data_IF_597472797918
#
_entry.id   IF_597472797918
#
_cell.length_a   1.000
_cell.length_b   1.000
_cell.length_c   1.000
_cell.angle_alpha   90.00
_cell.angle_beta   90.00
_cell.angle_gamma   90.00
#
_symmetry.space_group_name_H-M   'P 1'
#
loop_
_entity.id
_entity.type
_entity.pdbx_description
1 polymer ?
#
# COMPACT_ATOMS: atom_id res chain seq x y z
N UNK A 1 -19.81 -11.63 0.94
CA UNK A 1 -18.99 -13.00 1.14
C UNK A 1 -18.57 -13.40 2.13
N UNK A 2 -18.06 -13.70 3.14
CA UNK A 2 -17.01 -14.06 4.15
C UNK A 2 -15.78 -14.25 3.17
N UNK A 3 -14.62 -13.24 3.36
CA UNK A 3 -13.14 -13.27 2.73
C UNK A 3 -12.37 -14.12 3.58
N UNK A 4 -12.08 -15.45 2.92
CA UNK A 4 -11.05 -16.22 3.55
C UNK A 4 -9.24 -15.55 3.34
N UNK A 5 -9.45 -15.22 4.22
CA UNK A 5 -8.32 -14.22 4.17
C UNK A 5 -6.85 -15.50 4.17
N UNK A 6 -7.28 -16.64 4.30
CA UNK A 6 -5.87 -17.34 4.30
C UNK A 6 -5.54 -17.82 2.88
N UNK A 7 -7.03 -17.87 1.96
CA UNK A 7 -6.62 -18.20 0.41
C UNK A 7 -6.47 -16.94 0.20
N UNK A 8 -6.48 -15.62 0.18
CA UNK A 8 -6.23 -14.45 -0.80
C UNK A 8 -4.85 -14.34 -0.38
N UNK A 9 -4.06 -14.66 0.70
CA UNK A 9 -2.67 -15.33 1.27
C UNK A 9 -1.89 -15.66 0.38
N UNK A 10 -2.51 -16.74 0.22
CA UNK A 10 -2.04 -17.82 -0.68
C UNK A 10 -1.76 -17.48 -2.19
N UNK A 11 -2.82 -16.52 -2.39
CA UNK A 11 -2.76 -16.53 -3.95
C UNK A 11 -1.70 -14.99 -4.24
N UNK A 12 -1.65 -14.17 -3.26
CA UNK A 12 -0.68 -13.00 -3.41
C UNK A 12 0.63 -13.93 -3.57
N UNK A 13 0.52 -14.73 -2.69
CA UNK A 13 2.13 -15.68 -2.72
C UNK A 13 2.44 -16.36 -3.58
N UNK A 14 1.29 -17.36 -4.48
CA UNK A 14 1.61 -17.65 -5.34
C UNK A 14 2.21 -16.82 -7.04
N UNK A 15 1.23 -15.92 -7.04
CA UNK A 15 1.74 -14.38 -7.71
C UNK A 15 2.48 -13.57 -7.96
N UNK A 16 2.95 -13.60 -6.69
CA UNK A 16 4.26 -12.30 -6.75
C UNK A 16 5.46 -12.46 -6.11
N UNK A 17 5.20 -13.61 -5.20
CA UNK A 17 5.87 -14.19 -4.51
C UNK A 17 6.78 -12.83 -3.36
N UNK A 18 6.00 -12.73 -2.28
CA UNK A 18 6.33 -11.55 -1.69
C UNK A 18 7.06 -11.91 -0.38
N UNK A 19 8.28 -10.82 -0.04
CA UNK A 19 9.34 -11.00 0.86
C UNK A 19 9.05 -10.49 1.71
N UNK A 20 7.58 -10.40 2.40
CA UNK A 20 7.26 -10.31 3.66
C UNK A 20 5.49 -10.69 3.74
N UNK A 21 4.75 -10.61 4.56
CA UNK A 21 3.15 -11.21 4.65
C UNK A 21 2.91 -9.29 4.26
N UNK A 22 1.41 -9.79 3.62
CA UNK A 22 0.35 -8.69 3.30
C UNK A 22 0.07 -8.78 5.10
N UNK A 23 -0.06 -6.93 5.05
CA UNK A 23 -0.57 -6.47 6.43
C UNK A 23 -2.37 -6.23 6.42
N UNK A 24 -3.62 -6.89 6.78
CA UNK A 24 -4.20 -6.32 7.14
C UNK A 24 -4.55 -5.48 8.34
N UNK A 25 -4.79 -4.09 8.28
CA UNK A 25 -5.16 -2.93 9.47
C UNK A 25 -6.83 -2.48 9.19
N UNK A 26 -6.99 -2.25 10.71
CA UNK A 26 -8.29 -2.02 11.11
C UNK A 26 -8.14 -0.71 11.77
N UNK A 27 -8.97 0.45 11.81
CA UNK A 27 -9.45 1.41 12.54
C UNK A 27 -10.45 1.23 13.50
N UNK A 28 -9.71 1.62 14.94
CA UNK A 28 -10.83 0.95 16.28
C UNK A 28 -11.65 1.93 16.60
N UNK A 29 -13.06 2.18 16.72
CA UNK A 29 -13.38 2.78 17.51
C UNK A 29 -13.49 3.03 18.99
N UNK A 30 -13.13 1.68 19.59
CA UNK A 30 -13.04 1.54 21.02
C UNK A 30 -11.52 0.13 21.19
N UNK A 31 -10.78 0.71 22.18
CA UNK A 31 -9.79 -0.32 22.56
C UNK A 31 -9.82 -1.34 23.25
N UNK A 32 -11.38 -0.95 24.15
CA UNK A 32 -11.98 -1.85 25.62
C UNK A 32 -11.87 -3.21 25.50
N UNK A 33 -12.32 -4.28 24.38
CA UNK A 33 -12.04 -5.06 23.94
C UNK A 33 -10.94 -5.93 23.28
N UNK A 34 -9.94 -4.99 22.94
CA UNK A 34 -8.41 -5.34 22.58
C UNK A 34 -7.45 -5.94 23.88
N UNK A 35 -7.76 -7.62 23.10
CA UNK A 35 -6.75 -8.31 23.94
C UNK A 35 -5.20 -9.18 23.27
N UNK A 36 -5.20 -8.01 22.13
CA UNK A 36 -3.95 -9.25 21.69
C UNK A 36 -2.71 -7.86 22.06
N UNK A 37 -1.55 -8.45 21.63
CA UNK A 37 -0.24 -7.90 21.72
C UNK A 37 -0.23 -6.20 21.35
N UNK A 38 -0.08 -5.19 22.74
CA UNK A 38 0.58 -4.31 22.36
C UNK A 38 1.70 -3.93 22.71
N UNK A 39 2.64 -2.56 22.14
CA UNK A 39 3.65 -2.09 21.69
C UNK A 39 4.06 -1.65 23.31
N UNK A 40 5.19 -2.52 23.83
CA UNK A 40 6.21 -2.40 25.12
C UNK A 40 6.73 -1.07 24.87
N UNK A 41 7.17 -0.25 24.15
CA UNK A 41 7.57 0.94 23.59
C UNK A 41 6.57 1.59 22.48
N UNK A 42 7.01 3.57 22.72
CA UNK A 42 6.09 3.96 21.64
C UNK A 42 6.81 3.83 20.44
N UNK A 43 6.11 3.11 19.73
CA UNK A 43 6.10 2.95 18.22
C UNK A 43 5.70 4.32 17.15
N UNK A 44 6.12 4.46 16.39
CA UNK A 44 5.39 4.96 14.91
C UNK A 44 4.49 4.28 14.07
N UNK A 45 3.05 4.21 13.30
CA UNK A 45 2.05 3.12 12.64
C UNK A 45 3.22 2.62 11.57
N UNK A 46 3.94 3.03 11.08
CA UNK A 46 4.76 2.07 10.05
C UNK A 46 5.84 1.13 10.95
N UNK A 47 6.07 1.24 11.70
CA UNK A 47 6.91 0.42 12.87
C UNK A 47 5.70 -0.63 13.35
N UNK A 48 4.58 -0.39 13.57
CA UNK A 48 3.42 -1.07 14.11
C UNK A 48 3.25 -2.29 12.37
N UNK A 49 3.05 -1.59 11.22
CA UNK A 49 3.05 -2.14 10.40
C UNK A 49 4.31 -3.13 9.87
N UNK A 50 5.14 -2.51 10.17
CA UNK A 50 6.70 -3.14 10.08
C UNK A 50 6.67 -4.42 11.11
N UNK A 51 6.61 -4.41 11.82
CA UNK A 51 6.29 -5.42 12.87
C UNK A 51 5.30 -6.68 12.51
N UNK A 52 4.27 -6.62 11.91
CA UNK A 52 2.98 -7.17 11.45
C UNK A 52 3.88 -7.99 10.27
N UNK A 53 4.42 -7.18 9.31
CA UNK A 53 5.23 -7.72 8.09
C UNK A 53 6.20 -8.48 7.86
N UNK A 54 6.68 -8.17 8.94
CA UNK A 54 8.55 -8.69 9.08
C UNK A 54 7.94 -9.75 9.98
N UNK A 55 7.86 -9.57 11.34
CA UNK A 55 7.67 -10.66 11.99
C UNK A 55 6.45 -11.43 12.45
N UNK A 56 5.74 -11.21 11.42
CA UNK A 56 4.21 -11.89 11.76
C UNK A 56 3.63 -11.17 13.25
N UNK A 57 3.41 -10.39 13.33
CA UNK A 57 3.01 -9.89 14.37
C UNK A 57 1.24 -9.15 14.34
N UNK A 58 0.26 -10.13 15.41
CA UNK A 58 -0.73 -9.16 15.65
C UNK A 58 -0.44 -8.44 16.74
N UNK A 59 -0.58 -7.05 16.23
CA UNK A 59 -0.44 -5.97 16.99
C UNK A 59 -1.71 -4.53 17.19
N UNK A 60 -2.03 -4.16 18.43
CA UNK A 60 -2.72 -3.47 18.37
C UNK A 60 -2.42 -1.98 18.96
N UNK A 61 -2.92 -1.15 18.70
CA UNK A 61 -2.07 0.42 19.36
C UNK A 61 -3.07 1.62 19.70
N UNK A 62 -2.68 2.05 20.30
CA UNK A 62 -3.83 3.46 20.93
C UNK A 62 -2.88 5.04 20.48
N UNK A 63 -3.16 5.99 20.76
CA UNK A 63 -2.62 7.26 20.83
C UNK A 63 -1.47 7.17 21.90
N UNK A 64 -1.34 6.27 22.75
CA UNK A 64 -0.40 6.79 23.76
C UNK A 64 0.75 5.43 24.24
N UNK A 65 0.55 4.44 22.92
CA UNK A 65 1.66 3.79 22.09
C UNK A 65 2.43 4.13 20.88
N UNK A 66 1.66 5.71 20.69
CA UNK A 66 2.67 6.44 19.17
C UNK A 66 3.39 7.29 19.77
N UNK A 67 4.81 7.32 18.95
CA UNK A 67 5.51 8.24 18.82
C UNK A 67 5.24 9.63 17.70
N UNK A 68 5.06 9.08 16.62
CA UNK A 68 4.37 9.43 15.47
C UNK A 68 3.33 10.73 15.57
N UNK A 69 3.16 11.71 15.59
CA UNK A 69 2.70 12.77 15.95
C UNK A 69 1.53 12.47 14.03
N UNK A 70 2.41 12.45 13.08
CA UNK A 70 1.67 12.61 11.92
C UNK A 70 0.67 11.36 11.45
N UNK A 71 1.50 10.32 11.81
CA UNK A 71 0.58 8.94 11.84
C UNK A 71 -0.31 9.10 12.77
N UNK A 72 -0.43 9.60 13.87
CA UNK A 72 -1.69 9.56 14.87
C UNK A 72 -2.55 10.53 13.86
N UNK A 73 -2.39 11.43 13.18
CA UNK A 73 -3.30 12.64 12.95
C UNK A 73 -3.89 11.74 11.47
N UNK A 74 -2.74 11.10 10.95
CA UNK A 74 -3.72 10.52 9.68
C UNK A 74 -4.54 9.26 10.03
N UNK A 75 -4.45 8.55 11.16
CA UNK A 75 -5.28 7.78 11.27
C UNK A 75 -6.17 7.92 12.31
N UNK A 76 -6.81 9.77 12.53
CA UNK A 76 -7.89 10.26 13.04
C UNK A 76 -7.46 9.55 14.99
N UNK A 77 -6.73 9.80 15.44
CA UNK A 77 -6.27 9.16 17.03
C UNK A 77 -6.33 10.82 17.51
N UNK A 78 -5.90 11.79 17.18
CA UNK A 78 -5.69 12.99 17.72
C UNK A 78 -6.00 14.14 17.11
N UNK A 79 -6.68 15.20 17.53
CA UNK A 79 -7.01 16.75 16.46
C UNK A 79 -5.46 16.73 16.64
N UNK A 80 -5.03 17.47 15.28
CA UNK A 80 -3.80 18.25 14.72
C UNK A 80 -3.88 20.04 16.09
N UNK A 81 -2.55 19.45 16.88
CA UNK A 81 -1.93 20.56 17.23
C UNK A 81 -1.80 21.80 16.60
N UNK A 82 -2.02 23.19 17.21
CA UNK A 82 -1.93 24.22 16.11
C UNK A 82 -0.50 24.38 15.93
N UNK A 83 0.83 24.00 16.25
CA UNK A 83 2.20 23.90 15.82
C UNK A 83 2.32 23.08 14.55
N UNK A 84 1.21 22.00 14.33
CA UNK A 84 1.80 20.68 13.16
C UNK A 84 0.82 21.70 12.29
N UNK A 85 -0.48 22.14 12.40
CA UNK A 85 -1.86 22.96 11.12
C UNK A 85 -0.60 24.18 10.35
N UNK A 86 0.03 24.97 11.33
CA UNK A 86 0.30 25.99 10.56
C UNK A 86 1.56 25.39 9.81
N UNK A 87 2.42 24.35 9.84
CA UNK A 87 4.00 24.21 9.35
C UNK A 87 4.56 24.25 10.35
N UNK A 88 5.02 24.93 11.68
CA UNK A 88 6.06 24.85 12.63
C UNK A 88 6.51 24.03 12.73
N UNK A 89 6.26 23.08 13.29
CA UNK A 89 6.79 21.43 13.62
C UNK A 89 7.77 20.62 12.12
N UNK A 90 6.78 21.20 10.54
CA UNK A 90 7.30 20.42 9.74
C UNK A 90 8.47 21.62 9.15
N UNK A 91 8.78 22.60 9.48
CA UNK A 91 9.52 23.35 9.12
C UNK A 91 10.85 23.64 9.98
N UNK A 92 10.93 23.63 11.31
CA UNK A 92 11.78 22.95 12.36
C UNK A 92 12.23 21.87 12.28
N UNK A 93 11.63 20.87 11.63
CA UNK A 93 12.14 19.49 11.06
C UNK A 93 12.85 19.47 10.09
N UNK A 94 13.09 20.56 9.64
CA UNK A 94 13.70 20.50 8.09
C UNK A 94 13.11 20.14 6.88
N UNK A 95 11.74 19.21 6.88
CA UNK A 95 11.11 18.86 6.03
C UNK A 95 10.59 19.75 5.08
N UNK A 96 10.19 20.80 5.12
CA UNK A 96 9.83 21.99 4.42
C UNK A 96 11.09 23.09 4.64
N UNK A 97 11.05 24.18 3.42
CA UNK A 97 11.74 25.31 3.45
C UNK A 97 10.98 26.69 4.56
N UNK A 98 9.84 26.64 4.45
CA UNK A 98 9.27 27.73 5.42
C UNK A 98 7.90 27.12 5.87
N UNK A 99 7.17 27.69 6.96
CA UNK A 99 6.34 27.32 7.66
C UNK A 99 4.81 27.04 6.64
N UNK A 100 4.76 28.58 5.90
CA UNK A 100 3.97 27.99 5.28
C UNK A 100 3.78 26.95 3.79
N UNK A 101 5.04 26.64 3.50
CA UNK A 101 5.12 25.52 2.53
C UNK A 101 4.54 24.23 3.38
N UNK A 102 5.03 24.01 4.74
CA UNK A 102 4.96 23.02 5.74
C UNK A 102 3.42 23.28 6.01
N UNK A 103 2.90 24.44 6.36
CA UNK A 103 0.87 24.18 6.24
C UNK A 103 0.30 23.99 4.91
N UNK A 104 0.39 24.22 3.78
CA UNK A 104 0.48 23.42 2.53
C UNK A 104 0.46 22.12 2.66
N UNK A 105 1.31 21.75 2.90
CA UNK A 105 2.15 20.06 2.95
C UNK A 105 0.58 19.30 3.97
N UNK A 106 0.82 20.06 5.18
CA UNK A 106 -0.17 19.45 6.02
C UNK A 106 -1.49 19.38 5.47
N UNK A 107 -1.88 20.07 5.00
CA UNK A 107 -3.61 20.40 4.45
C UNK A 107 -3.47 19.69 3.42
N UNK A 108 -2.56 19.07 2.91
CA UNK A 108 -2.34 18.19 1.35
C UNK A 108 -2.20 16.60 2.08
N UNK A 109 -2.05 16.73 3.00
CA UNK A 109 -1.86 15.39 3.75
C UNK A 109 -3.03 14.58 3.95
N UNK A 110 -3.14 13.65 3.64
CA UNK A 110 -4.68 12.34 3.91
C UNK A 110 -4.76 11.93 4.97
N UNK A 111 -5.88 12.62 5.77
CA UNK A 111 -6.64 12.70 7.09
C UNK A 111 -8.08 11.77 7.29
N UNK A 112 -8.02 10.67 8.00
CA UNK A 112 -9.22 9.78 8.23
C UNK A 112 -10.29 10.98 8.84
N UNK A 113 -11.40 10.98 7.79
CA UNK A 113 -12.21 12.32 9.30
C UNK A 113 -12.81 12.03 10.33
N UNK A 114 -13.06 10.84 10.21
CA UNK A 114 -13.46 9.91 11.68
C UNK A 114 -12.58 9.67 12.89
N UNK A 115 -12.77 10.29 14.16
CA UNK A 115 -12.24 9.80 15.11
C UNK A 115 -12.02 8.34 15.99
N UNK A 116 -11.14 7.35 15.95
CA UNK A 116 -10.68 6.56 16.15
C UNK A 116 -9.48 6.57 17.66
N UNK A 117 -9.91 5.27 18.34
CA UNK A 117 -8.75 5.28 19.95
C UNK A 117 -7.81 4.33 19.43
N UNK A 118 -8.05 4.09 18.27
CA UNK A 118 -6.70 3.44 17.73
C UNK A 118 -6.64 2.68 16.65
N UNK A 119 -5.88 1.54 16.57
CA UNK A 119 -5.67 0.11 15.37
C UNK A 119 -5.15 -0.84 15.82
N UNK A 120 -5.27 -1.76 14.91
CA UNK A 120 -4.64 -3.07 14.73
C UNK A 120 -3.99 -3.63 13.33
N UNK A 121 -2.91 -4.08 13.40
CA UNK A 121 -2.50 -4.36 12.15
C UNK A 121 -1.90 -6.25 12.66
N UNK A 122 -2.04 -6.42 11.14
CA UNK A 122 -1.35 -8.02 11.36
C UNK A 122 -1.51 -8.89 9.91
N UNK A 123 -0.80 -10.05 9.67
CA UNK A 123 -0.40 -10.49 8.70
C UNK A 123 -2.19 -11.08 8.30
N UNK A 124 -2.44 -10.94 6.65
CA UNK A 124 -3.50 -11.05 6.69
C UNK A 124 -3.95 -13.06 6.69
N UNK A 125 -3.32 -13.73 6.55
CA UNK A 125 -3.59 -15.04 7.04
C UNK A 125 -3.39 -15.45 8.35
N UNK A 126 -3.61 -14.74 9.15
CA UNK A 126 -3.20 -14.90 10.75
C UNK A 126 -4.41 -13.95 11.39
N UNK A 127 -5.22 -13.27 11.13
CA UNK A 127 -6.23 -11.84 11.50
C UNK A 127 -7.28 -12.40 12.51
N UNK A 128 -7.89 -11.98 13.73
CA UNK A 128 -8.80 -12.51 14.65
C UNK A 128 -9.72 -11.47 13.97
N UNK A 129 -9.77 -10.23 13.28
CA UNK A 129 -10.73 -9.17 12.49
C UNK A 129 -10.42 -9.14 11.31
N UNK A 130 -11.76 -8.25 10.96
CA UNK A 130 -12.01 -8.23 9.76
C UNK A 130 -10.91 -6.96 9.46
N UNK A 131 -9.92 -6.83 8.64
CA UNK A 131 -9.37 -5.28 8.08
C UNK A 131 -9.92 -4.69 7.70
N UNK A 132 -9.84 -3.12 7.38
CA UNK A 132 -10.47 -2.23 6.75
C UNK A 132 -9.94 -2.02 5.20
N UNK A 133 -8.16 -2.31 5.35
CA UNK A 133 -7.24 -1.50 4.21
C UNK A 133 -6.60 -3.29 4.36
N UNK A 134 -5.66 -3.85 3.70
CA UNK A 134 -4.88 -4.48 3.34
C UNK A 134 -3.34 -3.81 2.42
N UNK A 135 -1.87 -3.73 3.29
CA UNK A 135 -1.08 -3.13 2.83
C UNK A 135 -0.35 -4.48 2.69
N UNK A 136 0.56 -4.06 1.28
CA UNK A 136 1.05 -4.79 0.64
C UNK A 136 2.73 -3.98 0.09
N UNK A 137 3.66 -4.52 0.55
CA UNK A 137 4.88 -3.98 0.25
C UNK A 137 5.97 -5.00 -0.80
N UNK A 138 6.37 -4.92 -1.69
CA UNK A 138 7.25 -5.28 -2.66
C UNK A 138 7.45 -4.16 -4.17
N UNK A 139 8.49 -4.76 -4.88
CA UNK A 139 9.62 -4.13 -5.43
C UNK A 139 8.42 -3.56 -6.87
N UNK A 140 8.94 -3.03 -7.40
CA UNK A 140 8.29 -1.95 -8.85
C UNK A 140 7.53 -3.00 -9.82
N UNK A 141 8.14 -4.57 -9.84
CA UNK A 141 7.62 -5.29 -10.89
C UNK A 141 6.15 -5.54 -9.89
N UNK A 142 6.71 -6.21 -8.72
CA UNK A 142 5.06 -6.84 -7.88
C UNK A 142 4.35 -6.07 -7.96
N UNK A 143 4.44 -4.48 -7.77
CA UNK A 143 3.40 -3.44 -7.21
C UNK A 143 2.98 -3.39 -8.60
N UNK A 144 3.49 -3.15 -9.65
CA UNK A 144 3.50 -3.20 -11.35
C UNK A 144 2.02 -4.40 -11.90
N UNK A 145 1.92 -5.50 -11.34
CA UNK A 145 1.61 -6.57 -11.04
C UNK A 145 -0.28 -6.58 -10.57
N UNK A 146 -0.25 -6.08 -9.36
CA UNK A 146 -1.34 -5.56 -8.29
C UNK A 146 -2.07 -4.21 -9.18
N UNK A 147 -1.30 -3.02 -9.61
CA UNK A 147 -1.88 -2.22 -10.47
C UNK A 147 -2.57 -2.67 -11.76
N UNK A 148 -1.98 -3.56 -12.84
CA UNK A 148 -2.45 -4.03 -13.90
C UNK A 148 -3.44 -5.08 -13.43
N UNK A 149 -3.72 -6.00 -11.97
CA UNK A 149 -4.62 -6.42 -12.23
C UNK A 149 -6.04 -5.83 -11.50
N UNK A 150 -5.43 -4.74 -10.77
CA UNK A 150 -7.08 -3.95 -11.24
C UNK A 150 -7.43 -2.92 -12.20
N UNK A 151 -6.21 -2.62 -12.96
CA UNK A 151 -6.89 -2.16 -14.17
C UNK A 151 -7.44 -3.51 -15.27
N UNK A 152 -6.95 -4.38 -15.03
CA UNK A 152 -7.35 -5.26 -16.23
C UNK A 152 -9.02 -5.07 -16.29
N UNK A 153 -9.47 -5.40 -15.09
CA UNK A 153 -11.12 -5.52 -15.14
C UNK A 153 -11.96 -4.49 -15.38
N UNK A 154 -11.27 -3.33 -15.60
CA UNK A 154 -12.15 -1.80 -16.47
C UNK A 154 -11.60 -1.01 -16.91
N UNK A 155 -9.91 -1.45 -17.27
CA UNK A 155 -9.42 -0.37 -17.60
C UNK A 155 -9.40 1.09 -17.03
N UNK A 156 -10.09 1.35 -16.32
CA UNK A 156 -9.26 2.82 -15.43
C UNK A 156 -7.95 2.93 -14.85
N UNK A 157 -7.56 4.23 -14.81
CA UNK A 157 -6.16 4.19 -14.63
C UNK A 157 -6.46 4.62 -12.78
N UNK A 158 -4.96 3.86 -12.44
CA UNK A 158 -5.20 3.73 -10.55
C UNK A 158 -4.26 5.67 -10.84
N UNK A 159 -5.06 6.33 -10.05
CA UNK A 159 -4.08 7.52 -9.56
C UNK A 159 -2.99 7.52 -8.71
N UNK A 160 -2.04 8.01 -8.65
CA UNK A 160 -0.98 8.40 -7.48
C UNK A 160 -0.65 9.44 -7.20
N UNK A 161 -0.77 9.93 -6.19
CA UNK A 161 -0.50 11.41 -5.41
C UNK A 161 0.89 11.10 -4.37
N UNK A 162 1.87 12.00 -3.69
CA UNK A 162 2.60 11.58 -3.14
C UNK A 162 3.28 13.43 -2.17
N UNK A 163 3.56 13.68 -1.21
CA UNK A 163 3.92 14.38 -0.33
C UNK A 163 5.83 13.94 -0.69
N UNK A 164 6.30 12.99 -0.90
CA UNK A 164 7.35 12.55 -0.28
C UNK A 164 7.57 12.56 1.17
N UNK A 165 6.78 12.62 2.01
CA UNK A 165 6.27 12.72 3.50
C UNK A 165 5.07 11.62 3.84
N UNK A 166 5.14 11.55 4.87
CA UNK A 166 3.51 10.79 5.54
C UNK A 166 2.82 9.67 5.21
N UNK A 167 4.09 8.61 4.91
CA UNK A 167 3.71 7.97 3.44
C UNK A 167 2.04 6.76 4.40
N UNK A 168 2.28 6.97 5.59
CA UNK A 168 1.17 5.81 6.33
C UNK A 168 -0.28 6.76 6.02
N UNK A 169 0.10 8.28 5.84
CA UNK A 169 -1.80 8.98 5.57
C UNK A 169 -2.12 8.15 3.72
N UNK A 170 -0.98 8.22 2.95
CA UNK A 170 -1.23 7.45 1.44
C UNK A 170 -2.17 5.74 1.61
N UNK A 171 -1.13 5.16 2.39
CA UNK A 171 -1.22 3.71 2.26
C UNK A 171 -2.40 3.53 3.36
N UNK A 172 -2.75 4.44 4.11
CA UNK A 172 -4.31 4.24 5.23
C UNK A 172 -4.95 4.94 5.39
N UNK A 173 -5.09 6.40 5.37
CA UNK A 173 -5.91 7.30 5.14
C UNK A 173 -6.69 7.62 3.91
N UNK A 174 -5.72 7.60 2.78
CA UNK A 174 -6.04 7.85 1.07
C UNK A 174 -7.10 6.91 0.66
N UNK A 175 -6.85 5.30 1.06
CA UNK A 175 -7.96 4.16 0.94
C UNK A 175 -9.11 3.81 1.97
N UNK A 176 -9.00 4.62 2.89
CA UNK A 176 -10.61 4.70 3.90
C UNK A 176 -10.87 5.87 3.64
N UNK A 177 -10.74 7.09 3.03
CA UNK A 177 -10.92 8.17 2.51
C UNK A 177 -11.99 7.85 1.30
N UNK A 178 -11.43 7.21 0.45
CA UNK A 178 -11.50 7.27 -1.15
C UNK A 178 -12.32 5.90 -1.57
N UNK A 179 -12.14 5.15 -0.95
CA UNK A 179 -12.38 3.57 -0.91
C UNK A 179 -11.90 3.14 -2.32
N UNK A 180 -10.41 3.87 -2.56
CA UNK A 180 -9.73 3.63 -4.18
C UNK A 180 -8.45 3.04 -3.24
N UNK A 181 -7.66 1.77 -4.49
CA UNK A 181 -6.40 1.51 -4.04
C UNK A 181 -5.57 2.69 -4.26
N UNK A 182 -4.40 2.69 -3.42
CA UNK A 182 -2.79 3.53 -3.83
C UNK A 182 -1.58 2.61 -3.84
N UNK A 183 -1.13 3.40 -4.44
CA UNK A 183 0.44 2.42 -4.53
C UNK A 183 0.96 4.57 -3.80
N UNK A 184 2.26 3.95 -2.73
CA UNK A 184 2.59 4.59 -2.25
C UNK A 184 4.10 4.68 -1.87
N UNK A 185 4.32 5.59 -1.72
CA UNK A 185 6.51 5.65 -2.11
C UNK A 185 6.66 5.56 -1.09
N UNK A 186 7.28 4.66 0.19
CA UNK A 186 7.77 4.91 1.62
C UNK A 186 8.56 6.27 1.51
N UNK A 187 8.10 6.99 2.70
CA UNK A 187 8.92 7.85 2.69
C UNK A 187 9.97 8.04 3.91
N UNK A 188 10.57 8.99 4.26
CA UNK A 188 11.95 8.96 5.40
C UNK A 188 11.56 7.93 6.87
N UNK A 189 10.74 8.57 7.21
CA UNK A 189 10.02 7.54 8.73
C UNK A 189 10.09 6.25 8.40
N UNK A 190 9.19 5.84 7.01
CA UNK A 190 8.75 4.61 6.70
C UNK A 190 9.80 3.70 6.32
N UNK A 191 11.01 4.05 5.63
CA UNK A 191 12.24 3.51 5.73
C UNK A 191 12.89 2.97 7.02
N UNK A 192 13.16 4.27 7.94
CA UNK A 192 13.98 4.46 9.03
C UNK A 192 13.32 3.44 10.06
N UNK A 193 12.44 3.53 9.74
CA UNK A 193 10.98 3.37 11.17
C UNK A 193 10.76 1.78 10.82
N UNK A 194 10.41 1.73 9.71
CA UNK A 194 9.33 0.78 8.80
C UNK A 194 10.27 -0.47 8.30
N UNK A 195 11.20 0.08 8.65
CA UNK A 195 12.28 -0.87 7.75
C UNK A 195 11.89 -0.99 6.13
N UNK A 196 11.10 -0.04 5.23
CA UNK A 196 10.91 -0.19 4.08
C UNK A 196 12.18 -0.11 2.84
N UNK A 197 12.38 -1.33 2.23
CA UNK A 197 13.59 -1.59 1.29
C UNK A 197 13.69 -0.37 0.07
N UNK A 198 14.89 -0.29 -0.45
CA UNK A 198 15.11 0.54 -1.54
C UNK A 198 14.31 0.54 -2.45
N UNK A 199 13.98 -0.78 -2.93
CA UNK A 199 13.07 -1.35 -4.16
C UNK A 199 11.89 -1.84 -3.64
N UNK A 200 11.34 -1.14 -2.58
CA UNK A 200 10.36 -1.33 -1.96
C UNK A 200 9.23 -0.01 -2.32
N UNK A 201 8.23 -0.18 -2.93
CA UNK A 201 6.85 0.64 -3.09
C UNK A 201 5.57 -0.33 -1.83
N UNK A 202 4.62 0.44 -1.65
CA UNK A 202 3.48 0.05 -0.65
C UNK A 202 2.19 -0.19 -1.85
N UNK A 203 1.48 -1.09 -1.79
CA UNK A 203 0.25 -1.09 -2.35
C UNK A 203 -0.48 -1.58 -1.36
N UNK A 204 -1.54 -0.31 -1.30
CA UNK A 204 -2.52 -0.35 -0.08
C UNK A 204 -4.38 -0.50 -1.05
N UNK A 205 -5.21 -1.21 -0.50
CA UNK A 205 -6.37 -1.48 -1.32
C UNK A 205 -7.40 -1.69 -0.32
N UNK A 206 -8.82 -1.20 -0.07
CA UNK A 206 -9.75 -1.53 0.53
C UNK A 206 -10.45 -3.12 0.65
N UNK A 207 -10.27 -3.55 1.81
CA UNK A 207 -10.48 -4.67 1.98
C UNK A 207 -11.90 -5.88 1.31
N UNK A 208 -12.78 -4.84 1.14
CA UNK A 208 -14.02 -5.27 0.24
C UNK A 208 -13.38 -5.65 -1.65
N UNK A 209 -12.47 -5.21 -1.42
CA UNK A 209 -12.01 -4.82 -3.25
C UNK A 209 -10.94 -5.61 -3.74
N UNK A 210 -10.62 -6.51 -2.59
CA UNK A 210 -9.41 -7.69 -2.41
C UNK A 210 -9.89 -9.39 -3.51
N UNK A 211 -10.64 -9.35 -3.74
CA UNK A 211 -11.70 -10.43 -4.48
C UNK A 211 -11.24 -10.07 -5.80
N UNK A 212 -11.60 -9.03 -6.03
CA UNK A 212 -11.48 -8.39 -7.68
C UNK A 212 -9.87 -8.16 -7.92
N UNK A 213 -9.22 -7.91 -7.10
CA UNK A 213 -7.48 -7.96 -7.52
C UNK A 213 -7.19 -9.29 -7.45
N UNK A 214 -7.61 -10.40 -6.83
CA UNK A 214 -7.07 -12.08 -6.88
C UNK A 214 -7.62 -12.20 -8.67
N UNK A 215 -8.70 -11.79 -8.63
CA UNK A 215 -9.35 -12.29 -9.94
C UNK A 215 -8.82 -11.70 -11.03
N UNK A 216 -8.20 -10.39 -10.66
CA UNK A 216 -7.04 -9.83 -11.86
C UNK A 216 -5.72 -10.73 -12.18
N UNK A 217 -4.99 -10.80 -11.25
CA UNK A 217 -3.84 -11.20 -10.60
C UNK A 217 -4.32 -12.68 -11.73
N UNK A 218 -4.84 -13.61 -11.01
CA UNK A 218 -5.61 -15.09 -11.77
C UNK A 218 -5.61 -14.66 -13.13
N UNK A 219 -6.20 -14.06 -13.70
CA UNK A 219 -6.39 -14.01 -15.47
C UNK A 219 -5.08 -13.55 -15.83
N UNK A 220 -4.29 -12.53 -15.28
CA UNK A 220 -3.30 -11.94 -16.16
C UNK A 220 -2.13 -12.75 -16.24
N UNK A 221 -2.14 -13.70 -14.83
CA UNK A 221 -1.32 -15.29 -15.11
C UNK A 221 -1.42 -16.49 -15.77
N UNK A 222 -2.67 -16.34 -16.15
CA UNK A 222 -2.90 -17.00 -16.91
C UNK A 222 -2.69 -16.74 -18.46
N UNK A 223 -2.73 -15.79 -18.71
CA UNK A 223 -2.34 -14.85 -20.06
C UNK A 223 -0.87 -14.68 -20.28
N UNK A 224 -0.17 -15.33 -19.27
CA UNK A 224 1.38 -15.10 -19.14
C UNK A 224 2.23 -13.81 -18.87
N UNK A 225 1.39 -12.51 -18.43
CA UNK A 225 2.09 -11.68 -17.19
C UNK A 225 2.41 -12.51 -16.00
N UNK A 226 3.30 -12.78 -16.13
CA UNK A 226 3.84 -13.57 -14.76
C UNK A 226 4.70 -12.88 -14.14
N UNK A 227 5.00 -13.18 -12.54
CA UNK A 227 6.09 -12.57 -11.69
C UNK A 227 6.74 -14.43 -11.19
N UNK A 228 8.20 -13.74 -10.80
CA UNK A 228 8.91 -13.03 -11.63
C UNK A 228 9.35 -12.97 -12.80
N UNK A 229 9.50 -11.63 -13.61
CA UNK A 229 9.16 -11.06 -15.13
C UNK A 229 10.38 -12.24 -15.72
N UNK A 230 9.86 -12.78 -17.16
CA UNK A 230 10.81 -13.34 -17.73
C UNK A 230 11.54 -12.43 -18.91
N UNK A 231 12.65 -12.26 -18.70
CA UNK A 231 13.57 -11.35 -19.27
C UNK A 231 14.01 -12.09 -20.77
N UNK A 232 14.08 -11.25 -21.69
CA UNK A 232 13.77 -11.52 -23.31
C UNK A 232 15.57 -11.02 -23.37
N UNK A 233 15.55 -9.74 -23.48
CA UNK A 233 17.18 -9.15 -23.53
C UNK A 233 16.69 -8.17 -24.10
N UNK A 234 17.92 -7.05 -23.77
CA UNK A 234 18.09 -5.87 -24.53
C UNK A 234 18.46 -5.49 -25.68
N UNK A 235 18.96 -6.69 -26.50
CA UNK A 235 20.05 -6.46 -27.22
C UNK A 235 19.36 -7.30 -28.87
N UNK A 236 18.21 -8.45 -28.31
CA UNK A 236 17.50 -9.35 -29.63
C UNK A 236 16.32 -8.99 -29.91
N UNK A 237 15.58 -8.63 -31.43
CA UNK A 237 15.03 -8.53 -31.66
C UNK A 237 13.40 -9.06 -31.20
N UNK A 238 12.31 -8.72 -30.92
CA UNK A 238 11.44 -9.53 -29.81
C UNK A 238 10.56 -10.03 -31.03
N UNK A 239 10.42 -10.97 -31.17
CA UNK A 239 9.75 -12.14 -32.13
C UNK A 239 8.57 -12.02 -31.82
N UNK A 240 7.30 -11.85 -32.63
CA UNK A 240 5.82 -12.30 -32.08
C UNK A 240 5.80 -13.15 -31.55
N UNK A 241 6.76 -14.24 -31.14
CA UNK A 241 6.73 -15.58 -30.30
C UNK A 241 7.03 -14.85 -28.64
N UNK A 242 7.47 -13.92 -28.29
CA UNK A 242 8.02 -13.34 -27.52
C UNK A 242 6.87 -12.59 -26.19
N UNK A 243 5.91 -12.43 -27.15
CA UNK A 243 4.72 -11.76 -26.68
C UNK A 243 3.83 -12.78 -25.53
N UNK A 244 3.32 -12.25 -24.91
CA UNK A 244 2.26 -13.52 -23.57
C UNK A 244 1.52 -14.12 -24.82
N UNK A 245 0.93 -15.40 -24.83
CA UNK A 245 0.08 -16.01 -25.58
C UNK A 245 -1.33 -15.48 -26.24
N UNK A 246 -2.07 -14.65 -25.19
CA UNK A 246 -2.85 -13.81 -25.06
C UNK A 246 -2.78 -12.67 -26.30
N UNK A 247 -1.38 -12.07 -26.79
CA UNK A 247 -1.31 -11.50 -27.32
C UNK A 247 -1.59 -11.15 -28.93
N UNK A 248 -2.53 -11.08 -29.40
CA UNK A 248 -3.20 -10.65 -30.84
C UNK A 248 -2.07 -10.92 -31.96
N UNK A 249 -2.37 -11.31 -33.02
CA UNK A 249 -1.33 -11.60 -34.00
C UNK A 249 -1.81 -10.30 -35.23
N UNK A 250 -0.36 -9.36 -35.66
CA UNK A 250 -1.29 -8.45 -36.36
C UNK A 250 -1.27 -7.10 -35.71
N UNK A 251 -0.65 -6.93 -34.31
CA UNK A 251 0.01 -5.79 -33.92
C UNK A 251 1.48 -5.35 -33.43
N UNK A 252 2.20 -5.95 -34.08
CA UNK A 252 3.59 -5.78 -33.94
C UNK A 252 3.82 -4.01 -34.82
N UNK A 253 4.61 -3.08 -34.41
CA UNK A 253 4.81 -2.09 -35.35
C UNK A 253 5.09 -2.36 -36.99
N UNK A 254 5.59 -3.77 -37.23
CA UNK A 254 6.41 -4.08 -38.36
C UNK A 254 4.82 -4.17 -39.24
N UNK A 255 3.88 -5.30 -38.70
CA UNK A 255 2.16 -5.20 -39.03
C UNK A 255 1.32 -4.01 -39.59
N UNK A 256 1.46 -2.79 -38.81
CA UNK A 256 1.31 -1.70 -38.48
C UNK A 256 1.88 -0.61 -40.34
N UNK A 257 2.98 -1.16 -40.23
CA UNK A 257 3.96 -0.20 -41.05
C UNK A 257 3.84 -0.73 -42.48
N UNK A 258 3.95 -2.27 -42.61
CA UNK A 258 3.15 -2.70 -43.61
C UNK A 258 2.16 -2.91 -44.33
N UNK A 259 0.93 -2.28 -43.74
CA UNK A 259 -0.18 -2.19 -44.16
C UNK A 259 -0.98 -0.65 -44.29
N UNK A 260 -0.07 0.25 -43.65
CA UNK A 260 0.04 1.23 -44.61
C UNK A 260 -1.07 2.29 -44.07
N UNK A 261 -1.40 1.66 -42.80
CA UNK A 261 -2.37 2.66 -42.44
C UNK A 261 -1.95 3.10 -40.88
#
# INVERSE_FOLDING_TARGET
MIIMWSDVYKSLNEYLKLSTYPVGVKLLKSMDDVRIRKPRVKLSVCQIVGLSRIYGWNIAASINDMTCIYGAIALGLIDPPADVKNGKVAYEGGAYRTMEVGEKAFRNMYRVNDRYEGFEAGPIHDLHFNPDIVVIYGNSAQINRLVHALTWRNGERLEFSSLGEYACADYIAYPILTGKAHVTLPCYGDRRFGHSQPDESIFSIPADKVDDLIEGLKRLHEAGYRYPTLYYGVLVQTSKTAYPRAFPKGYCVEDYVATGT
#
